data_IF_813905339294
#
_entry.id   IF_813905339294
#
_cell.length_a   1.000
_cell.length_b   1.000
_cell.length_c   1.000
_cell.angle_alpha   90.00
_cell.angle_beta   90.00
_cell.angle_gamma   90.00
#
_symmetry.space_group_name_H-M   'P 1'
#
loop_
_entity.id
_entity.type
_entity.pdbx_description
1 polymer ?
#
# COMPACT_ATOMS: atom_id res chain seq x y z
N UNK A 1 0.62 -65.40 26.81
CA UNK A 1 -0.36 -64.56 25.62
C UNK A 1 -0.33 -64.66 24.34
N UNK A 2 -1.57 -65.35 23.85
CA UNK A 2 -1.42 -64.90 22.06
C UNK A 2 -1.45 -63.89 21.56
N UNK A 3 -0.22 -64.41 20.67
CA UNK A 3 0.00 -63.16 19.58
C UNK A 3 -0.82 -62.63 18.88
N UNK A 4 -1.94 -62.00 18.44
CA UNK A 4 -2.95 -61.87 17.97
C UNK A 4 -2.62 -61.90 16.46
N UNK A 5 -2.64 -62.64 15.18
CA UNK A 5 -1.77 -62.84 13.97
C UNK A 5 -2.84 -61.91 13.22
N UNK A 6 -3.66 -61.08 13.83
CA UNK A 6 -4.77 -60.11 12.69
C UNK A 6 -4.03 -58.80 13.15
N UNK A 7 -3.19 -58.37 14.76
CA UNK A 7 -2.60 -57.01 14.72
C UNK A 7 -1.38 -56.74 13.72
N UNK A 8 -0.63 -58.17 13.22
CA UNK A 8 0.38 -57.93 12.75
C UNK A 8 -0.27 -57.71 11.10
N UNK A 9 -0.80 -58.39 10.74
CA UNK A 9 -1.58 -57.82 9.30
C UNK A 9 -2.04 -56.57 8.83
N UNK A 10 -3.09 -56.40 10.19
CA UNK A 10 -3.06 -54.72 10.10
C UNK A 10 -2.27 -53.78 10.50
N UNK A 11 -1.34 -54.07 10.70
CA UNK A 11 0.09 -53.02 10.85
C UNK A 11 0.97 -53.08 10.00
N UNK A 12 1.21 -54.06 9.39
CA UNK A 12 2.16 -54.56 7.52
C UNK A 12 0.72 -53.83 7.04
N UNK A 13 -0.84 -53.83 6.75
CA UNK A 13 -0.99 -52.83 5.70
C UNK A 13 -1.40 -52.15 5.65
N UNK A 14 -1.17 -51.40 7.14
CA UNK A 14 -1.44 -49.14 7.14
C UNK A 14 0.40 -49.51 7.19
N UNK A 15 1.43 -49.66 7.58
CA UNK A 15 2.39 -49.56 7.01
C UNK A 15 2.97 -49.68 5.64
N UNK A 16 2.22 -50.07 4.40
CA UNK A 16 2.42 -50.17 3.13
C UNK A 16 1.47 -49.38 2.48
N UNK A 17 0.32 -49.03 2.84
CA UNK A 17 -0.96 -47.85 2.59
C UNK A 17 0.19 -46.51 3.02
N UNK A 18 0.98 -46.39 3.87
CA UNK A 18 1.78 -45.43 4.24
C UNK A 18 2.62 -44.89 3.65
N UNK A 19 3.35 -45.88 3.35
CA UNK A 19 4.55 -45.95 2.39
C UNK A 19 4.16 -45.66 1.05
N UNK A 20 2.98 -46.20 0.49
CA UNK A 20 2.10 -45.93 -1.08
C UNK A 20 2.27 -44.22 -0.95
N UNK A 21 1.35 -44.21 0.24
CA UNK A 21 0.88 -42.46 0.39
C UNK A 21 2.01 -41.61 0.13
N UNK A 22 3.01 -41.79 1.04
CA UNK A 22 4.54 -41.10 0.65
C UNK A 22 5.01 -40.88 -0.49
N UNK A 23 4.82 -41.98 -1.27
CA UNK A 23 5.79 -42.23 -2.24
C UNK A 23 4.63 -41.95 -3.48
N UNK A 24 3.56 -41.86 -3.55
CA UNK A 24 2.55 -40.94 -4.16
C UNK A 24 2.47 -39.04 -3.67
N UNK A 25 2.72 -39.00 -2.90
CA UNK A 25 3.37 -37.24 -2.24
C UNK A 25 4.55 -37.19 -2.86
N UNK A 26 5.83 -37.40 -2.68
CA UNK A 26 7.27 -37.04 -3.31
C UNK A 26 7.16 -37.52 -4.70
N UNK A 27 6.50 -38.72 -5.18
CA UNK A 27 5.77 -38.57 -6.92
C UNK A 27 5.40 -37.38 -7.27
N UNK A 28 4.31 -37.12 -6.81
CA UNK A 28 3.47 -35.84 -7.38
C UNK A 28 4.72 -34.25 -7.06
N UNK A 29 4.97 -34.50 -5.95
CA UNK A 29 6.36 -33.21 -5.51
C UNK A 29 7.73 -33.31 -6.55
N UNK A 30 8.00 -34.43 -6.91
CA UNK A 30 8.65 -34.78 -8.50
C UNK A 30 8.49 -34.32 -9.52
N UNK A 31 7.04 -35.07 -10.11
CA UNK A 31 6.57 -34.41 -11.01
C UNK A 31 5.96 -32.81 -11.00
N UNK A 32 5.91 -32.52 -10.15
CA UNK A 32 6.00 -30.98 -10.08
C UNK A 32 7.21 -30.12 -9.95
N UNK A 33 7.80 -30.79 -10.01
CA UNK A 33 9.59 -29.92 -10.32
C UNK A 33 10.30 -30.87 -11.86
N UNK A 34 9.69 -31.75 -12.16
CA UNK A 34 10.28 -32.24 -13.64
C UNK A 34 9.85 -31.27 -14.57
N UNK A 35 9.74 -30.25 -14.54
CA UNK A 35 9.36 -29.15 -15.51
C UNK A 35 11.19 -28.50 -15.50
N UNK A 36 12.09 -29.09 -14.88
CA UNK A 36 13.74 -28.41 -14.60
C UNK A 36 14.24 -28.17 -16.19
N UNK A 37 13.85 -28.58 -17.42
CA UNK A 37 14.02 -28.07 -18.65
C UNK A 37 13.18 -27.72 -19.21
N UNK A 38 12.17 -27.23 -18.77
CA UNK A 38 10.89 -26.00 -18.86
C UNK A 38 11.91 -24.95 -19.02
N UNK A 39 11.43 -23.74 -19.21
CA UNK A 39 11.61 -22.36 -19.01
C UNK A 39 11.97 -21.88 -17.90
N UNK A 40 12.00 -22.98 -16.83
CA UNK A 40 11.97 -22.21 -15.86
C UNK A 40 13.48 -21.29 -15.25
N UNK A 41 14.85 -22.21 -16.54
CA UNK A 41 15.92 -21.65 -16.16
C UNK A 41 16.10 -19.97 -16.21
N UNK A 42 15.11 -19.42 -16.29
CA UNK A 42 15.58 -17.80 -16.80
C UNK A 42 15.42 -17.43 -15.26
N UNK A 43 15.02 -17.66 -14.53
CA UNK A 43 15.26 -17.65 -13.32
C UNK A 43 16.75 -17.19 -12.94
N UNK A 44 17.78 -18.36 -13.56
CA UNK A 44 19.46 -18.33 -13.53
C UNK A 44 19.91 -17.03 -14.09
N UNK A 45 19.27 -16.31 -14.77
CA UNK A 45 19.40 -15.40 -15.65
C UNK A 45 19.29 -13.98 -15.17
N UNK A 46 18.46 -14.10 -14.13
CA UNK A 46 18.35 -12.90 -13.57
C UNK A 46 19.19 -12.13 -12.74
N UNK A 47 20.33 -11.35 -13.64
CA UNK A 47 21.25 -10.71 -12.99
C UNK A 47 21.25 -9.90 -11.86
N UNK A 48 20.01 -8.80 -12.01
CA UNK A 48 19.57 -7.66 -11.27
C UNK A 48 18.38 -7.93 -10.42
N UNK A 49 18.01 -6.93 -9.63
CA UNK A 49 16.75 -6.74 -8.78
C UNK A 49 15.93 -6.47 -9.64
N UNK A 50 14.34 -6.38 -9.58
CA UNK A 50 13.57 -5.04 -10.05
C UNK A 50 13.79 -4.07 -9.49
N UNK A 51 13.96 -2.92 -10.20
CA UNK A 51 14.08 -1.74 -9.54
C UNK A 51 12.97 -1.04 -9.05
N UNK A 52 11.86 -1.67 -9.02
CA UNK A 52 11.35 -1.18 -7.89
C UNK A 52 9.62 -2.48 -7.46
N UNK A 53 9.32 -2.21 -6.19
CA UNK A 53 8.60 -3.27 -5.75
C UNK A 53 7.14 -2.25 -5.33
N UNK A 54 6.79 -1.56 -5.49
CA UNK A 54 5.79 -0.55 -5.58
C UNK A 54 4.92 -1.35 -5.80
N UNK A 55 3.62 -1.57 -5.11
CA UNK A 55 2.36 -1.84 -5.29
C UNK A 55 0.85 -0.77 -4.41
N UNK A 56 0.64 -0.44 -5.69
CA UNK A 56 -0.73 0.12 -5.21
C UNK A 56 -1.60 0.34 -6.41
N UNK A 57 -2.66 0.31 -6.76
CA UNK A 57 -3.34 0.69 -8.17
C UNK A 57 -3.04 1.80 -9.36
N UNK A 58 -2.15 2.34 -8.67
CA UNK A 58 -1.76 3.74 -9.56
C UNK A 58 -2.80 4.46 -10.40
N UNK A 59 -2.60 5.88 -11.15
CA UNK A 59 -2.53 6.29 -11.78
C UNK A 59 -2.14 6.91 -12.61
N UNK A 60 -2.84 6.58 -14.09
CA UNK A 60 -2.63 5.81 -15.58
C UNK A 60 -2.48 6.84 -16.82
N UNK A 61 -2.26 8.35 -16.03
CA UNK A 61 -2.12 9.38 -16.62
C UNK A 61 -0.87 10.22 -15.57
N UNK A 62 -0.79 10.78 -17.03
CA UNK A 62 0.63 11.76 -16.28
C UNK A 62 -0.39 13.54 -15.91
N UNK A 63 0.51 14.23 -15.42
CA UNK A 63 -0.39 15.40 -14.72
C UNK A 63 -0.91 16.11 -16.06
N UNK A 64 -0.36 16.08 -17.15
CA UNK A 64 -0.75 16.41 -18.50
C UNK A 64 -2.15 15.73 -19.50
N UNK A 65 -2.28 14.70 -18.48
CA UNK A 65 -3.30 13.41 -19.08
C UNK A 65 -2.72 12.72 -19.91
N UNK A 66 -1.54 12.33 -20.34
CA UNK A 66 -1.09 11.52 -21.71
C UNK A 66 -0.69 10.09 -20.36
N UNK A 67 -1.53 9.27 -21.13
CA UNK A 67 -1.04 7.68 -20.76
C UNK A 67 -0.05 7.34 -20.40
N UNK A 68 0.12 6.42 -18.89
CA UNK A 68 1.16 5.65 -18.60
C UNK A 68 0.85 4.26 -18.50
N UNK A 69 2.36 3.76 -19.21
CA UNK A 69 2.45 2.25 -19.36
C UNK A 69 3.06 1.54 -17.98
N UNK A 70 4.34 2.15 -17.82
CA UNK A 70 5.01 1.44 -16.82
C UNK A 70 4.39 1.61 -15.37
N UNK A 71 4.58 0.34 -14.52
CA UNK A 71 3.86 0.13 -13.80
C UNK A 71 4.46 1.33 -12.61
N UNK A 72 5.51 0.98 -11.88
CA UNK A 72 6.20 2.20 -10.67
C UNK A 72 5.51 3.54 -11.30
N UNK A 73 5.63 3.62 -12.52
CA UNK A 73 5.14 5.00 -13.29
C UNK A 73 3.97 5.23 -12.60
N UNK A 74 2.67 4.40 -12.76
CA UNK A 74 1.64 4.66 -12.48
C UNK A 74 1.37 4.87 -11.59
N UNK A 75 1.97 4.04 -10.12
CA UNK A 75 2.00 3.95 -8.71
C UNK A 75 2.86 5.34 -8.41
N UNK A 76 3.84 5.78 -8.68
CA UNK A 76 4.74 7.12 -8.65
C UNK A 76 3.52 8.38 -8.97
N UNK A 77 2.88 8.10 -9.45
CA UNK A 77 1.44 9.19 -10.43
C UNK A 77 0.56 9.40 -9.46
N UNK A 78 -0.13 8.05 -8.64
CA UNK A 78 -0.95 8.07 -7.95
C UNK A 78 -0.62 9.10 -6.12
N UNK A 79 0.90 8.55 -5.61
CA UNK A 79 1.45 9.09 -5.04
C UNK A 79 1.23 10.97 -5.00
N UNK A 80 1.83 11.20 -6.15
CA UNK A 80 2.02 12.98 -6.87
C UNK A 80 0.63 13.46 -6.85
N UNK A 81 -0.37 12.44 -6.90
CA UNK A 81 -2.27 13.04 -6.94
C UNK A 81 -2.28 13.39 -5.64
N UNK A 82 -2.09 12.65 -4.42
CA UNK A 82 -2.06 12.76 -3.12
C UNK A 82 -1.62 13.67 -2.63
N UNK A 83 -0.37 13.87 -2.84
CA UNK A 83 0.55 14.98 -2.26
C UNK A 83 0.35 16.73 -3.15
N UNK A 84 -0.08 16.47 -4.15
CA UNK A 84 -0.71 17.68 -5.06
C UNK A 84 -1.68 18.03 -4.34
N UNK A 85 -2.78 17.11 -4.33
CA UNK A 85 -4.27 17.66 -3.59
C UNK A 85 -3.61 18.31 -1.78
N UNK A 86 -2.47 17.68 -1.53
CA UNK A 86 -2.64 18.16 -0.18
C UNK A 86 -1.42 19.61 -0.19
N UNK A 87 -1.29 20.01 -0.92
CA UNK A 87 -0.76 21.32 -1.61
C UNK A 87 0.82 21.18 -1.11
N UNK A 88 1.50 19.59 -1.16
CA UNK A 88 2.72 20.03 -0.99
C UNK A 88 3.37 19.52 -2.42
N UNK A 89 3.14 19.49 -3.01
CA UNK A 89 3.59 20.05 -4.84
C UNK A 89 3.07 21.38 -4.99
N UNK A 90 3.82 22.15 -6.04
CA UNK A 90 4.07 23.26 -6.32
C UNK A 90 3.04 23.04 -8.16
N UNK A 91 2.34 23.28 -8.41
CA UNK A 91 1.45 23.55 -9.70
C UNK A 91 2.31 23.98 -10.56
N UNK A 92 2.31 23.55 -11.12
CA UNK A 92 3.22 24.13 -12.75
C UNK A 92 2.88 25.36 -13.08
N UNK A 93 1.90 25.51 -12.89
CA UNK A 93 1.12 26.32 -13.88
C UNK A 93 1.62 28.18 -12.93
N UNK A 94 2.07 27.44 -11.44
CA UNK A 94 1.97 28.92 -10.44
C UNK A 94 3.35 29.14 -10.99
N UNK A 95 3.88 29.41 -12.11
CA UNK A 95 5.97 29.64 -11.98
C UNK A 95 6.23 31.37 -11.17
N UNK A 96 5.24 31.77 -10.82
CA UNK A 96 5.05 32.94 -10.40
C UNK A 96 5.35 33.37 -8.37
N UNK A 97 6.62 32.67 -8.47
CA UNK A 97 7.64 32.55 -7.23
C UNK A 97 7.17 31.99 -5.92
N UNK A 98 7.13 31.00 -5.57
CA UNK A 98 7.71 30.83 -3.99
C UNK A 98 9.21 30.34 -3.52
N UNK A 99 10.25 31.01 -4.47
CA UNK A 99 11.39 30.62 -3.98
C UNK A 99 11.60 31.24 -2.67
N UNK A 100 11.12 29.93 -1.57
CA UNK A 100 10.95 30.55 0.08
C UNK A 100 11.36 28.72 0.45
N UNK A 101 12.64 28.68 1.34
CA UNK A 101 12.83 27.92 1.96
C UNK A 101 11.28 27.53 2.74
N UNK A 102 10.51 26.16 2.53
CA UNK A 102 9.54 25.69 2.80
C UNK A 102 9.96 25.42 4.53
N UNK A 103 8.73 25.66 5.28
CA UNK A 103 8.81 24.82 7.06
C UNK A 103 9.59 23.73 6.99
N UNK A 104 9.18 22.70 7.64
CA UNK A 104 9.76 21.69 8.41
C UNK A 104 8.15 20.69 8.44
N UNK A 105 8.47 19.40 7.17
CA UNK A 105 7.67 17.99 7.11
C UNK A 105 7.65 17.35 7.76
N UNK A 106 7.02 16.59 8.65
CA UNK A 106 6.75 15.43 9.17
C UNK A 106 5.96 14.37 8.68
N UNK A 107 6.36 13.35 8.02
CA UNK A 107 5.14 12.32 7.57
C UNK A 107 5.19 11.01 8.66
N UNK A 108 3.79 10.98 8.84
CA UNK A 108 3.45 9.11 9.30
C UNK A 108 2.92 8.52 8.36
N UNK A 109 3.82 7.80 8.03
CA UNK A 109 3.51 6.78 6.73
C UNK A 109 2.29 5.31 6.96
N UNK A 110 1.70 5.17 6.48
CA UNK A 110 0.60 4.20 7.15
C UNK A 110 0.57 3.15 5.76
N UNK A 111 1.54 1.54 5.80
CA UNK A 111 1.72 0.53 4.95
C UNK A 111 2.60 1.28 3.94
N UNK A 112 3.75 2.00 4.33
CA UNK A 112 4.94 1.72 3.18
C UNK A 112 5.25 1.58 2.29
N UNK A 113 5.21 -0.55 2.77
CA UNK A 113 5.54 -0.95 2.00
C UNK A 113 7.06 -1.35 1.51
N UNK A 114 7.64 -1.41 0.59
CA UNK A 114 9.12 -1.98 0.30
C UNK A 114 9.91 -0.66 -0.15
N UNK A 115 9.45 0.44 0.43
CA UNK A 115 10.14 1.71 0.59
C UNK A 115 9.91 2.71 -0.76
N UNK A 116 9.59 1.84 -1.78
CA UNK A 116 9.13 3.23 -3.34
C UNK A 116 8.56 4.42 -2.58
N UNK A 117 7.44 4.72 -2.12
CA UNK A 117 6.40 6.12 -1.59
C UNK A 117 7.46 6.48 -0.89
N UNK A 118 8.60 5.91 0.01
CA UNK A 118 9.43 6.64 1.29
C UNK A 118 10.52 7.34 0.50
N UNK A 119 11.43 6.48 -0.47
CA UNK A 119 12.06 7.29 -0.91
C UNK A 119 11.75 8.66 -2.10
N UNK A 120 10.58 8.49 -2.75
CA UNK A 120 9.83 9.34 -3.46
C UNK A 120 9.53 10.92 -3.08
N UNK A 121 8.73 10.21 -1.40
CA UNK A 121 8.55 11.61 -0.64
C UNK A 121 9.40 12.11 0.01
N UNK A 122 11.20 11.07 -0.02
CA UNK A 122 12.13 12.24 0.66
C UNK A 122 12.45 13.10 -1.05
N UNK A 123 12.64 12.35 -1.36
CA UNK A 123 13.11 13.48 -3.10
C UNK A 123 12.16 14.63 -3.26
N UNK A 124 10.88 14.49 -2.96
CA UNK A 124 10.22 15.48 -3.14
C UNK A 124 10.14 16.24 -2.20
N UNK A 125 10.45 16.29 -0.74
CA UNK A 125 10.87 16.88 0.22
C UNK A 125 11.93 17.66 -0.13
N UNK A 126 13.00 17.72 -0.25
CA UNK A 126 14.11 18.06 -1.23
C UNK A 126 13.89 18.91 -2.55
N UNK A 127 13.36 18.58 -3.09
CA UNK A 127 12.64 18.96 -4.71
C UNK A 127 11.94 19.90 -4.24
N UNK A 128 11.37 20.00 -3.40
CA UNK A 128 10.19 21.17 -2.38
C UNK A 128 10.88 22.46 -1.57
N UNK A 129 11.98 21.91 -1.36
CA UNK A 129 12.73 23.08 -0.57
C UNK A 129 12.47 23.27 1.14
N UNK A 130 12.03 21.77 1.62
CA UNK A 130 11.54 21.84 2.74
C UNK A 130 12.89 21.70 3.32
N UNK A 131 13.18 22.67 4.78
CA UNK A 131 14.38 22.28 5.46
C UNK A 131 14.54 21.56 6.53
N UNK A 132 13.98 20.80 6.44
CA UNK A 132 13.84 19.31 7.44
C UNK A 132 12.57 18.28 7.17
N UNK A 133 13.31 17.52 7.24
CA UNK A 133 12.37 16.05 6.96
C UNK A 133 12.18 15.08 7.66
N UNK A 134 11.15 14.43 8.27
CA UNK A 134 11.04 13.49 9.19
C UNK A 134 9.99 12.88 8.62
N UNK A 135 10.01 11.21 8.76
CA UNK A 135 9.43 10.05 7.83
C UNK A 135 9.15 8.96 9.01
N UNK A 136 8.57 8.50 9.43
CA UNK A 136 7.67 7.43 10.10
C UNK A 136 7.23 6.47 9.58
N UNK A 137 7.77 5.26 9.51
CA UNK A 137 6.54 4.36 8.53
C UNK A 137 6.23 3.06 9.49
N UNK A 138 4.83 2.93 9.35
CA UNK A 138 4.49 1.39 9.55
C UNK A 138 3.95 1.05 8.48
N UNK A 139 4.64 -0.77 8.80
CA UNK A 139 3.88 -1.72 8.21
C UNK A 139 3.86 -3.29 8.74
N UNK A 140 2.76 -3.66 8.87
CA UNK A 140 2.69 -5.19 9.10
C UNK A 140 3.63 -6.38 8.72
N UNK A 141 4.37 -6.03 7.75
CA UNK A 141 5.28 -7.01 6.88
C UNK A 141 7.09 -6.75 7.46
N UNK A 142 8.10 -7.51 8.14
CA UNK A 142 8.67 -7.08 8.45
C UNK A 142 9.54 -7.27 6.98
N UNK A 143 9.34 -8.51 6.19
CA UNK A 143 10.47 -7.95 4.88
C UNK A 143 10.60 -6.81 4.25
N UNK A 144 8.89 -6.20 4.34
CA UNK A 144 9.02 -4.86 3.41
C UNK A 144 9.88 -3.77 4.63
N UNK A 145 10.03 -3.87 5.79
CA UNK A 145 10.74 -2.95 7.09
C UNK A 145 12.08 -3.09 5.89
N UNK A 146 12.75 -4.30 6.26
CA UNK A 146 14.20 -4.85 5.91
C UNK A 146 14.46 -4.77 4.29
N UNK A 147 13.65 -4.86 3.45
CA UNK A 147 13.71 -4.22 1.88
C UNK A 147 13.23 -2.95 2.05
N UNK A 148 13.07 -1.94 2.30
CA UNK A 148 13.17 -0.51 2.62
C UNK A 148 13.53 0.02 3.25
N UNK A 149 14.12 -0.44 4.28
CA UNK A 149 15.63 0.37 4.71
C UNK A 149 16.77 -0.20 3.96
N UNK A 150 17.32 -0.94 3.33
CA UNK A 150 18.01 -1.46 2.50
C UNK A 150 17.75 -0.36 1.04
N UNK A 151 16.91 -0.19 0.66
CA UNK A 151 16.81 0.77 -0.33
C UNK A 151 17.17 1.67 0.20
N UNK A 152 16.66 2.75 1.41
CA UNK A 152 16.72 4.05 1.69
C UNK A 152 18.67 4.33 1.96
N UNK A 153 19.02 3.11 2.52
CA UNK A 153 20.24 2.92 2.92
C UNK A 153 21.42 2.94 1.52
N UNK A 154 20.85 2.25 0.38
CA UNK A 154 21.32 2.47 -1.04
C UNK A 154 21.45 3.57 -1.79
N UNK A 155 19.81 4.14 -1.81
CA UNK A 155 19.64 5.20 -2.13
C UNK A 155 20.43 6.69 -2.23
N UNK A 156 20.18 6.81 -0.71
CA UNK A 156 21.17 7.60 -0.13
C UNK A 156 22.71 8.00 -0.67
N UNK A 157 23.31 6.32 0.09
CA UNK A 157 24.32 6.39 -0.72
C UNK A 157 24.78 6.28 -2.05
N UNK A 158 24.06 5.77 -3.21
CA UNK A 158 24.16 6.43 -4.59
C UNK A 158 23.90 8.02 -4.83
N UNK A 159 22.99 8.69 -4.17
CA UNK A 159 22.48 9.96 -4.41
C UNK A 159 24.19 10.54 -4.13
N UNK A 160 24.72 10.55 -2.58
CA UNK A 160 25.96 11.05 -2.33
C UNK A 160 25.60 12.36 -2.01
N UNK A 161 26.18 13.75 -2.39
CA UNK A 161 26.10 14.84 -1.72
C UNK A 161 24.89 15.66 -2.35
N UNK A 162 24.84 14.86 -3.79
CA UNK A 162 23.10 15.33 -4.34
C UNK A 162 21.90 15.51 -3.46
N UNK A 163 21.80 14.90 -2.48
CA UNK A 163 20.70 15.07 -1.25
C UNK A 163 20.90 15.24 0.18
N UNK A 164 20.64 16.16 0.40
CA UNK A 164 20.37 17.19 1.82
C UNK A 164 19.52 16.14 2.76
N UNK A 165 19.47 14.70 2.61
CA UNK A 165 18.27 14.12 3.76
C UNK A 165 19.44 12.89 4.18
N UNK A 166 19.55 13.18 5.62
CA UNK A 166 19.85 11.60 6.68
C UNK A 166 19.53 10.70 6.84
N UNK A 167 19.60 9.16 6.36
CA UNK A 167 19.10 8.20 7.05
C UNK A 167 18.42 7.90 8.54
N UNK A 168 19.30 9.13 9.06
CA UNK A 168 18.36 8.95 10.40
C UNK A 168 16.82 10.41 10.47
N UNK A 169 16.70 10.99 9.12
CA UNK A 169 15.26 11.15 8.92
C UNK A 169 14.15 10.22 9.13
N UNK A 170 14.90 8.54 8.88
CA UNK A 170 13.79 7.55 8.63
C UNK A 170 13.76 7.05 10.00
N UNK A 171 12.37 6.78 10.39
CA UNK A 171 12.34 5.24 11.00
C UNK A 171 11.37 4.37 10.68
N UNK A 172 11.60 3.43 10.60
CA UNK A 172 10.61 2.39 10.09
C UNK A 172 10.24 1.37 10.68
N UNK A 173 9.31 1.08 10.96
CA UNK A 173 8.71 0.03 11.36
C UNK A 173 8.07 -1.42 11.12
N UNK A 174 8.19 -2.50 11.93
CA UNK A 174 6.76 -3.41 11.91
C UNK A 174 5.93 -3.45 12.86
N UNK A 175 4.70 -2.61 13.12
CA UNK A 175 3.70 -2.36 13.67
C UNK A 175 1.96 -2.15 13.20
N UNK A 176 1.72 -2.42 14.12
CA UNK A 176 -0.22 -2.34 13.41
C UNK A 176 -0.57 -1.00 13.42
N UNK A 177 -0.30 -0.21 12.71
CA UNK A 177 -0.92 1.24 12.58
C UNK A 177 -2.33 0.84 12.81
N UNK A 178 -3.41 0.66 12.95
CA UNK A 178 -4.92 0.17 13.61
C UNK A 178 -5.04 0.25 14.68
N UNK A 179 -3.94 -0.13 15.51
CA UNK A 179 -3.84 -0.11 16.72
C UNK A 179 -2.60 0.64 17.69
N UNK A 180 -2.73 1.64 17.67
CA UNK A 180 -1.72 2.44 18.02
C UNK A 180 -1.50 2.29 19.81
N UNK A 181 -2.40 1.90 20.79
CA UNK A 181 -2.54 1.54 21.51
C UNK A 181 -1.46 -0.60 22.13
N UNK A 182 -1.21 -0.27 20.59
CA UNK A 182 -0.24 -1.54 20.86
C UNK A 182 1.22 -1.99 20.31
N UNK A 183 1.37 -0.37 20.06
CA UNK A 183 3.07 0.52 19.88
C UNK A 183 3.55 -0.10 20.65
N UNK A 184 5.25 -0.68 20.48
CA UNK A 184 6.48 -0.90 21.27
C UNK A 184 6.67 0.42 21.70
N UNK A 185 7.70 0.83 22.92
CA UNK A 185 8.12 2.48 23.35
C UNK A 185 8.83 3.10 22.00
N UNK A 186 9.78 1.87 21.45
CA UNK A 186 10.53 2.93 20.41
C UNK A 186 9.39 3.23 19.11
N UNK A 187 8.57 2.27 18.97
CA UNK A 187 7.31 2.71 17.31
C UNK A 187 6.51 4.05 18.51
N UNK A 188 6.25 4.23 19.56
CA UNK A 188 5.81 5.15 20.01
C UNK A 188 6.46 6.32 20.41
N UNK A 189 7.89 6.27 20.72
CA UNK A 189 8.94 7.49 20.70
C UNK A 189 8.78 8.15 19.52
N UNK A 190 9.45 7.41 18.56
CA UNK A 190 9.54 7.63 17.13
C UNK A 190 8.30 8.69 16.31
N UNK A 191 6.91 7.56 16.55
CA UNK A 191 5.78 8.43 15.88
C UNK A 191 5.34 10.20 16.83
N UNK A 192 5.73 9.87 18.47
CA UNK A 192 5.76 11.66 19.14
C UNK A 192 7.02 12.02 18.51
N UNK A 193 7.71 12.02 18.58
CA UNK A 193 8.55 12.78 17.55
C UNK A 193 7.99 13.89 16.49
N UNK A 194 7.22 13.33 15.80
CA UNK A 194 6.53 14.13 14.95
C UNK A 194 5.54 15.24 15.36
N UNK A 195 5.15 15.37 16.42
CA UNK A 195 4.63 16.34 17.19
C UNK A 195 5.14 17.53 17.45
N UNK A 196 6.99 17.32 17.54
CA UNK A 196 7.54 18.50 17.42
C UNK A 196 7.19 20.30 16.93
N UNK A 197 7.15 20.93 17.75
CA UNK A 197 6.81 22.27 17.10
C UNK A 197 7.85 22.54 15.94
N UNK A 198 8.70 22.00 15.82
CA UNK A 198 9.34 22.57 15.00
C UNK A 198 9.17 22.03 13.39
N UNK A 199 7.87 21.34 13.15
CA UNK A 199 7.97 20.77 12.48
C UNK A 199 6.14 21.37 12.00
N UNK A 200 5.93 22.17 10.90
CA UNK A 200 5.09 23.51 10.39
C UNK A 200 4.04 22.60 9.63
N UNK A 201 4.63 21.65 8.88
CA UNK A 201 3.66 19.91 8.40
C UNK A 201 4.16 19.29 8.64
N UNK A 202 2.23 18.57 9.33
CA UNK A 202 2.18 17.39 9.88
C UNK A 202 1.33 16.50 8.62
N UNK A 203 1.69 15.43 8.57
CA UNK A 203 0.60 14.38 7.61
C UNK A 203 0.57 13.03 8.11
N UNK A 204 -0.64 12.60 7.92
CA UNK A 204 -0.50 11.30 7.82
C UNK A 204 -0.77 10.46 6.66
N UNK A 205 0.06 9.72 6.09
CA UNK A 205 -0.24 9.44 4.47
C UNK A 205 -0.67 7.67 4.96
N UNK A 206 -1.78 7.68 4.14
CA UNK A 206 -2.34 6.46 3.79
C UNK A 206 -2.75 6.09 2.45
N UNK A 207 -1.59 5.40 1.86
CA UNK A 207 -1.41 4.84 0.44
C UNK A 207 -1.77 3.64 0.24
N UNK A 208 -3.51 3.63 -0.48
CA UNK A 208 -4.08 2.53 -0.82
C UNK A 208 -3.74 1.10 0.03
N UNK A 209 -4.26 1.75 1.50
CA UNK A 209 -4.03 0.49 2.55
C UNK A 209 -4.79 0.72 3.64
N UNK A 210 -5.88 1.45 4.15
CA UNK A 210 -6.76 1.86 4.63
C UNK A 210 -7.79 0.71 5.14
N UNK A 211 -8.25 0.14 3.82
CA UNK A 211 -9.66 -0.64 3.51
C UNK A 211 -9.20 -1.63 3.77
N UNK A 212 -7.43 -1.93 4.82
CA UNK A 212 -6.90 -3.27 5.15
C UNK A 212 -7.21 -3.20 6.78
N UNK A 213 -7.44 -1.90 7.61
CA UNK A 213 -7.32 -1.28 8.45
C UNK A 213 -8.87 -2.56 9.51
N UNK A 214 -8.11 -3.45 10.10
CA UNK A 214 -8.51 -4.04 11.33
C UNK A 214 -8.61 -3.54 12.75
N UNK A 215 -9.30 -3.61 13.63
CA UNK A 215 -10.89 -3.28 13.77
C UNK A 215 -11.56 -2.14 12.77
N UNK A 216 -10.69 -0.88 12.74
CA UNK A 216 -11.12 0.05 12.31
C UNK A 216 -9.88 0.94 12.23
N UNK A 217 -9.94 2.10 11.09
CA UNK A 217 -9.09 3.41 10.75
C UNK A 217 -9.04 4.38 11.86
N UNK A 218 -10.18 4.42 12.37
CA UNK A 218 -10.46 5.32 13.58
C UNK A 218 -9.77 5.61 14.46
N UNK A 219 -8.83 4.86 15.05
CA UNK A 219 -7.71 5.03 16.45
C UNK A 219 -6.30 5.64 15.74
N UNK A 220 -6.02 5.15 14.66
CA UNK A 220 -4.65 5.93 13.91
C UNK A 220 -5.37 7.39 13.30
N UNK A 221 -6.04 7.60 12.94
CA UNK A 221 -7.15 8.82 12.16
C UNK A 221 -7.37 9.70 13.86
N UNK A 222 -7.72 9.44 14.83
CA UNK A 222 -7.76 10.00 16.11
C UNK A 222 -6.58 10.65 16.68
N UNK A 223 -5.47 9.40 16.88
CA UNK A 223 -4.42 10.14 17.65
C UNK A 223 -3.58 10.44 16.74
N UNK A 224 -3.42 10.63 15.29
CA UNK A 224 -2.60 11.59 14.52
C UNK A 224 -3.51 13.28 14.55
N UNK A 225 -4.69 13.14 14.42
CA UNK A 225 -4.93 14.33 14.63
C UNK A 225 -5.14 15.35 16.02
N UNK A 226 -5.55 14.39 17.01
CA UNK A 226 -5.70 14.98 18.41
C UNK A 226 -3.80 15.13 19.08
N UNK A 227 -3.24 13.95 18.79
CA UNK A 227 -2.09 14.00 19.47
C UNK A 227 -0.81 14.52 18.93
N UNK A 228 -0.97 14.44 17.47
CA UNK A 228 0.02 14.87 16.71
C UNK A 228 -0.36 16.25 16.04
N UNK A 229 -1.59 16.59 15.99
CA UNK A 229 -2.32 17.77 15.30
C UNK A 229 -1.72 17.89 13.83
N UNK A 230 -1.88 16.58 13.21
CA UNK A 230 -1.41 15.94 11.79
C UNK A 230 -2.84 16.24 10.76
N UNK A 231 -2.42 16.71 9.59
CA UNK A 231 -3.51 16.58 8.78
C UNK A 231 -3.39 15.43 7.75
N UNK A 232 -4.58 15.22 7.14
CA UNK A 232 -4.65 13.80 6.63
C UNK A 232 -4.28 13.85 4.85
N UNK A 233 -4.35 12.92 4.35
CA UNK A 233 -3.88 12.94 3.08
C UNK A 233 -4.00 10.56 2.61
N UNK A 234 -4.94 10.64 1.44
CA UNK A 234 -4.78 9.09 1.10
C UNK A 234 -5.53 9.15 -0.19
N UNK A 235 -4.98 8.07 -0.10
CA UNK A 235 -5.77 7.43 -1.51
C UNK A 235 -7.03 6.20 -0.77
N UNK A 236 -8.30 6.25 -0.83
CA UNK A 236 -8.89 5.06 -0.77
C UNK A 236 -10.13 4.60 -1.71
N UNK A 237 -11.13 3.87 -1.47
CA UNK A 237 -11.68 3.00 -2.02
C UNK A 237 -12.95 3.26 -1.49
N UNK A 238 -14.28 3.77 -2.07
CA UNK A 238 -15.41 4.51 -1.51
C UNK A 238 -16.38 3.86 -2.10
N UNK A 239 -17.74 3.44 -1.40
CA UNK A 239 -19.07 2.95 -2.11
C UNK A 239 -19.35 4.20 -3.02
N UNK A 240 -20.33 4.04 -4.27
CA UNK A 240 -21.16 4.81 -4.99
C UNK A 240 -22.14 4.85 -4.46
N UNK A 241 -22.96 6.16 -3.28
CA UNK A 241 -24.17 5.93 -3.25
C UNK A 241 -25.49 5.71 -4.16
N UNK A 242 -25.05 5.95 -5.44
CA UNK A 242 -25.63 5.78 -7.05
C UNK A 242 -25.50 4.38 -7.25
N UNK A 243 -24.99 3.63 -6.73
CA UNK A 243 -24.63 2.20 -7.37
C UNK A 243 -26.28 1.59 -6.74
N UNK A 244 -25.96 0.28 -7.35
CA UNK A 244 -27.12 -0.72 -6.95
C UNK A 244 -27.26 -0.91 -5.46
N UNK A 245 -28.15 -1.42 -4.79
CA UNK A 245 -27.94 -1.66 -3.32
C UNK A 245 -27.87 -3.62 -3.69
N UNK A 246 -27.85 -4.16 -4.72
CA UNK A 246 -27.45 -5.38 -5.12
C UNK A 246 -25.84 -5.81 -5.05
N UNK A 247 -25.57 -4.45 -5.92
CA UNK A 247 -24.14 -4.41 -6.03
C UNK A 247 -22.89 -4.26 -4.89
N UNK A 248 -23.51 -3.22 -4.16
CA UNK A 248 -22.83 -2.57 -2.55
C UNK A 248 -22.92 -3.87 -1.76
N UNK A 249 -23.59 -4.61 -1.92
CA UNK A 249 -23.70 -6.31 -0.97
C UNK A 249 -22.62 -7.40 -1.49
N UNK A 250 -23.12 -7.48 -2.89
CA UNK A 250 -21.40 -8.28 -3.34
C UNK A 250 -20.34 -7.40 -3.49
N UNK A 251 -19.94 -5.78 -3.48
CA UNK A 251 -18.97 -5.21 -3.10
C UNK A 251 -17.99 -6.05 -1.59
N UNK A 252 -19.19 -5.56 -0.67
CA UNK A 252 -18.70 -6.52 0.69
C UNK A 252 -18.45 -7.56 0.76
N UNK A 253 -19.17 -8.19 0.03
CA UNK A 253 -19.01 -10.20 0.35
C UNK A 253 -17.66 -10.12 -0.33
N UNK A 254 -17.13 -9.76 -1.33
CA UNK A 254 -16.25 -9.70 -1.94
C UNK A 254 -14.55 -9.28 -1.34
N UNK A 255 -14.84 -7.91 -0.75
CA UNK A 255 -14.20 -7.52 0.41
C UNK A 255 -13.42 -7.75 1.36
N UNK A 256 -14.99 -8.95 2.18
CA UNK A 256 -14.66 -9.78 2.90
C UNK A 256 -13.66 -11.35 2.55
N UNK A 257 -14.14 -11.81 1.54
CA UNK A 257 -13.14 -12.75 0.70
C UNK A 257 -11.55 -12.49 0.44
N UNK A 258 -11.37 -11.42 0.42
CA UNK A 258 -10.41 -10.75 0.05
C UNK A 258 -9.30 -10.30 1.60
N UNK A 259 -10.05 -11.09 2.73
CA UNK A 259 -9.61 -10.33 3.52
C UNK A 259 -9.51 -8.73 4.27
N UNK A 260 -10.77 -8.14 3.76
CA UNK A 260 -11.00 -6.72 3.99
C UNK A 260 -12.13 -6.84 4.89
N UNK A 261 -12.17 -6.00 6.26
CA UNK A 261 -13.49 -6.32 7.09
C UNK A 261 -14.52 -5.67 6.34
N UNK A 262 -15.89 -6.19 6.82
CA UNK A 262 -17.31 -6.12 6.02
C UNK A 262 -17.52 -4.40 5.62
N UNK A 263 -17.09 -3.39 6.91
CA UNK A 263 -17.47 -2.10 6.10
C UNK A 263 -16.52 -1.39 6.48
N UNK A 264 -15.64 -1.91 5.36
CA UNK A 264 -14.26 -1.04 5.00
C UNK A 264 -14.95 -0.34 3.99
N UNK A 265 -15.76 -0.98 2.95
CA UNK A 265 -15.69 0.62 2.23
C UNK A 265 -16.94 1.24 2.19
N UNK A 266 -16.74 2.47 2.83
CA UNK A 266 -17.82 3.37 3.22
C UNK A 266 -18.09 4.45 2.22
N UNK A 267 -19.42 5.03 2.04
CA UNK A 267 -19.76 6.09 1.73
C UNK A 267 -19.04 7.47 1.65
N UNK A 268 -19.25 8.41 0.77
CA UNK A 268 -18.77 9.69 1.07
C UNK A 268 -18.97 9.93 2.12
N UNK A 269 -19.91 10.43 2.52
CA UNK A 269 -20.78 11.08 3.87
C UNK A 269 -20.45 10.02 5.26
N UNK A 270 -20.28 9.08 5.28
CA UNK A 270 -19.81 8.31 6.07
C UNK A 270 -17.87 8.04 6.57
N UNK A 271 -17.96 8.32 5.47
CA UNK A 271 -16.41 8.38 5.50
C UNK A 271 -15.77 10.15 5.69
N UNK A 272 -16.72 11.38 5.45
CA UNK A 272 -17.16 12.48 6.22
C UNK A 272 -17.04 12.42 7.42
N UNK A 273 -17.60 11.45 8.13
CA UNK A 273 -18.98 11.85 9.08
C UNK A 273 -17.30 11.34 10.28
N UNK A 274 -16.74 10.44 9.53
CA UNK A 274 -15.25 9.48 10.36
C UNK A 274 -14.69 10.87 10.66
N UNK A 275 -14.06 11.54 9.92
CA UNK A 275 -12.47 11.98 10.03
C UNK A 275 -13.46 13.23 11.01
N UNK A 276 -14.53 13.68 10.88
CA UNK A 276 -14.91 14.62 11.60
C UNK A 276 -14.85 14.21 13.05
N UNK A 277 -15.06 13.04 13.42
CA UNK A 277 -15.05 12.19 14.96
C UNK A 277 -13.70 12.10 15.25
N UNK A 278 -12.92 12.03 14.39
CA UNK A 278 -11.77 12.08 14.84
C UNK A 278 -10.59 13.50 14.80
N UNK A 279 -11.34 13.81 14.79
CA UNK A 279 -10.88 15.34 14.46
C UNK A 279 -10.55 16.30 13.80
N UNK A 280 -10.48 15.91 12.51
CA UNK A 280 -10.76 16.78 11.38
C UNK A 280 -11.84 17.75 11.05
N UNK A 281 -11.47 19.27 10.67
CA UNK A 281 -12.47 20.18 10.67
C UNK A 281 -13.52 19.57 9.02
N UNK A 282 -14.32 19.80 9.03
CA UNK A 282 -15.95 19.27 7.88
C UNK A 282 -14.99 20.30 6.78
N UNK A 283 -15.02 21.49 7.02
CA UNK A 283 -14.57 22.16 5.94
C UNK A 283 -13.71 22.45 4.95
N UNK A 284 -12.96 21.53 5.88
CA UNK A 284 -11.51 21.10 5.10
C UNK A 284 -11.07 19.89 4.55
N UNK A 285 -12.32 18.71 4.73
CA UNK A 285 -12.30 17.81 4.07
C UNK A 285 -12.35 18.04 2.51
N UNK A 286 -11.70 17.54 1.18
CA UNK A 286 -11.88 17.29 0.37
C UNK A 286 -11.68 15.57 -0.46
N UNK A 287 -13.08 15.02 -1.26
CA UNK A 287 -12.41 14.20 -1.75
C UNK A 287 -13.10 14.13 -3.46
N UNK A 288 -11.56 14.06 -3.98
CA UNK A 288 -11.33 13.90 -5.47
C UNK A 288 -11.72 12.56 -6.00
N UNK A 289 -12.66 12.22 -6.55
CA UNK A 289 -12.59 11.19 -7.24
C UNK A 289 -11.62 11.61 -9.02
N UNK A 290 -11.35 10.41 -8.84
CA UNK A 290 -10.15 9.87 -9.74
C UNK A 290 -10.51 8.36 -10.73
N UNK A 291 -11.57 7.70 -10.61
CA UNK A 291 -11.98 6.21 -10.84
C UNK A 291 -11.16 5.94 -12.20
N UNK A 292 -11.73 7.04 -13.46
CA UNK A 292 -11.61 6.96 -14.48
C UNK A 292 -10.25 6.86 -14.69
N UNK A 293 -9.19 7.30 -14.31
CA UNK A 293 -7.73 7.14 -14.27
C UNK A 293 -6.49 6.02 -13.30
N UNK A 294 -7.70 4.97 -12.80
CA UNK A 294 -7.41 4.27 -11.87
C UNK A 294 -7.73 2.66 -12.54
N UNK A 295 -8.90 2.21 -12.46
CA UNK A 295 -9.06 1.01 -12.90
C UNK A 295 -8.70 0.14 -13.92
N UNK A 296 -9.17 0.85 -15.19
CA UNK A 296 -9.13 0.70 -16.31
C UNK A 296 -7.32 0.98 -16.62
N UNK A 297 -6.77 1.25 -16.29
CA UNK A 297 -5.44 1.48 -16.68
C UNK A 297 -4.50 0.29 -15.93
N UNK A 298 -5.25 -0.25 -15.01
CA UNK A 298 -4.71 -1.11 -13.70
C UNK A 298 -4.88 -2.59 -14.44
N UNK A 299 -5.94 -2.43 -14.75
CA UNK A 299 -6.74 -4.02 -16.19
C UNK A 299 -6.05 -4.09 -17.03
N UNK A 300 -5.78 -3.43 -18.12
CA UNK A 300 -4.41 -3.48 -18.92
C UNK A 300 -2.88 -3.53 -19.04
N UNK A 301 -2.86 -3.00 -17.79
CA UNK A 301 -1.21 -3.44 -17.63
C UNK A 301 -1.52 -4.76 -17.12
N UNK A 302 -2.22 -5.50 -16.24
CA UNK A 302 -1.98 -6.85 -15.57
C UNK A 302 -2.02 -7.62 -16.58
N UNK A 303 -3.55 -7.41 -17.77
CA UNK A 303 -3.17 -7.88 -18.97
C UNK A 303 -2.06 -8.43 -19.96
N UNK A 304 -1.63 -7.48 -19.62
CA UNK A 304 -0.63 -7.50 -20.71
C UNK A 304 1.05 -7.88 -20.11
N UNK A 305 1.26 -7.92 -18.69
CA UNK A 305 1.84 -8.52 -18.00
C UNK A 305 1.59 -9.98 -17.76
N UNK A 306 0.83 -10.65 -17.62
CA UNK A 306 -0.06 -12.16 -17.70
C UNK A 306 0.65 -12.57 -19.00
N UNK A 307 0.17 -11.54 -20.22
CA UNK A 307 0.63 -12.42 -21.69
C UNK A 307 2.32 -12.28 -21.52
N UNK A 308 3.05 -11.59 -21.04
CA UNK A 308 4.16 -11.61 -21.17
C UNK A 308 5.32 -12.50 -20.26
N UNK A 309 4.29 -13.02 -19.10
CA UNK A 309 5.10 -13.81 -18.07
C UNK A 309 4.17 -15.59 -18.71
N UNK A 310 3.15 -15.34 -19.17
CA UNK A 310 2.96 -16.50 -19.91
C UNK A 310 4.08 -17.24 -20.71
N UNK A 311 4.64 -16.13 -21.34
CA UNK A 311 5.72 -16.88 -22.25
C UNK A 311 6.64 -17.97 -21.41
N UNK A 312 6.79 -17.40 -20.37
CA UNK A 312 7.99 -18.27 -19.87
C UNK A 312 7.61 -19.05 -18.34
N UNK A 313 6.07 -19.16 -19.16
CA UNK A 313 5.51 -20.42 -18.29
C UNK A 313 5.22 -19.58 -16.59
N UNK A 314 4.77 -18.39 -16.21
CA UNK A 314 4.96 -18.07 -15.49
C UNK A 314 3.00 -17.49 -15.00
N UNK A 315 2.72 -18.23 -14.05
CA UNK A 315 1.19 -18.10 -14.07
C UNK A 315 0.89 -16.67 -13.04
N UNK A 316 0.37 -15.33 -13.20
CA UNK A 316 -0.24 -14.15 -13.08
C UNK A 316 -2.12 -14.88 -12.18
N UNK A 317 -1.81 -15.91 -12.07
CA UNK A 317 -3.21 -16.48 -11.47
C UNK A 317 -3.80 -15.70 -10.30
N UNK A 318 -3.09 -15.11 -9.09
CA UNK A 318 -3.88 -14.59 -7.77
C UNK A 318 -4.28 -12.87 -8.80
N UNK A 319 -3.14 -12.46 -9.38
CA UNK A 319 -3.26 -11.29 -10.19
C UNK A 319 -4.18 -10.90 -10.78
N UNK A 320 -5.01 -11.93 -11.77
CA UNK A 320 -5.55 -12.02 -12.59
C UNK A 320 -7.01 -12.04 -11.64
N UNK A 321 -6.90 -12.82 -10.86
CA UNK A 321 -8.71 -12.60 -9.96
C UNK A 321 -8.35 -10.90 -9.21
N UNK A 322 -7.50 -10.40 -9.46
CA UNK A 322 -7.26 -8.75 -8.72
C UNK A 322 -8.12 -8.27 -10.33
N UNK A 323 -7.24 -8.64 -11.62
CA UNK A 323 -7.60 -7.70 -12.88
C UNK A 323 -9.19 -7.96 -12.87
N UNK A 324 -9.92 -9.12 -12.85
CA UNK A 324 -10.94 -9.28 -13.00
C UNK A 324 -11.93 -8.03 -11.94
N UNK A 325 -11.68 -8.22 -10.71
CA UNK A 325 -12.24 -7.62 -9.48
C UNK A 325 -12.10 -5.81 -10.03
N UNK A 326 -11.03 -5.22 -10.44
CA UNK A 326 -10.76 -4.56 -11.03
C UNK A 326 -11.65 -3.93 -11.73
N UNK A 327 -11.87 -4.39 -12.91
CA UNK A 327 -12.70 -4.55 -14.23
C UNK A 327 -14.00 -4.62 -14.06
N UNK A 328 -14.76 -5.20 -12.68
CA UNK A 328 -16.22 -5.28 -12.59
C UNK A 328 -15.76 -3.69 -11.51
N UNK A 329 -15.27 -3.21 -10.91
CA UNK A 329 -15.13 -2.43 -10.17
C UNK A 329 -15.63 -0.79 -11.39
N UNK A 330 -14.42 -0.74 -12.52
CA UNK A 330 -14.44 -0.29 -13.44
C UNK A 330 -16.01 0.33 -14.04
N UNK A 331 -16.31 -1.23 -14.46
CA UNK A 331 -17.86 -1.68 -14.97
C UNK A 331 -19.11 -1.14 -14.15
N UNK A 332 -19.49 -1.54 -13.20
CA UNK A 332 -19.95 -1.73 -12.63
C UNK A 332 -20.40 -0.02 -11.75
N UNK A 333 -19.25 0.83 -11.34
CA UNK A 333 -19.33 1.77 -10.97
C UNK A 333 -19.81 1.67 -9.00
N UNK A 334 -19.53 0.87 -8.69
CA UNK A 334 -20.20 0.34 -7.46
C UNK A 334 -19.03 1.04 -6.65
N UNK A 335 -17.38 1.00 -6.73
CA UNK A 335 -16.79 1.39 -6.29
C UNK A 335 -16.06 2.59 -6.52
N UNK A 336 -15.66 3.63 -6.15
CA UNK A 336 -15.17 5.00 -6.28
C UNK A 336 -13.53 4.52 -5.86
N UNK A 337 -12.89 5.27 -6.76
CA UNK A 337 -11.50 5.30 -6.18
C UNK A 337 -11.08 6.96 -6.06
N UNK A 338 -10.83 7.36 -4.69
CA UNK A 338 -10.71 8.73 -4.34
C UNK A 338 -9.31 9.45 -3.46
N UNK A 339 -8.96 10.49 -3.85
CA UNK A 339 -7.79 10.96 -3.30
C UNK A 339 -8.72 11.38 -1.93
N UNK A 340 -8.38 11.67 -0.67
CA UNK A 340 -9.24 11.99 0.06
C UNK A 340 -8.01 13.18 0.90
N UNK A 341 -8.07 14.73 1.33
CA UNK A 341 -7.38 15.33 1.94
C UNK A 341 -8.51 15.88 3.16
N UNK A 342 -7.46 15.82 4.42
CA UNK A 342 -8.77 16.36 5.41
C UNK A 342 -7.41 17.60 6.76
N UNK A 343 -8.03 18.22 6.71
CA UNK A 343 -7.10 19.47 7.94
C UNK A 343 -7.74 19.45 8.99
N UNK A 344 -6.42 19.40 10.09
CA UNK A 344 -7.16 19.63 11.92
C UNK A 344 -7.66 21.35 11.99
N UNK A 345 -8.67 21.46 12.61
CA UNK A 345 -8.38 22.95 12.86
C UNK A 345 -7.37 23.96 13.14
N UNK A 346 -7.29 24.74 12.48
CA UNK A 346 -6.48 25.72 12.57
C UNK A 346 -6.96 26.13 14.44
N UNK A 347 -5.83 25.97 15.08
CA UNK A 347 -5.66 26.59 16.28
C UNK A 347 -5.54 28.19 16.70
N UNK A 348 -6.73 28.69 16.56
CA UNK A 348 -7.30 30.19 16.33
C UNK A 348 -6.52 30.91 17.64
N UNK A 349 -5.12 31.41 17.06
CA UNK A 349 -4.40 31.95 18.63
C UNK A 349 -5.11 32.91 19.66
#
# INVERSE_FOLDING_TARGET
MPFNQDSFGAGFAAGLISALAIAAVIAFVIMRMSDIYGLGHWKLNITSRPGSMWMNVGYWKTLQGAPIEKFPEACSALLDQIVLAAGLLDNEDDSGAVSGSRGSLAILDLGFGCGDQTWQLAKLSQDQGWRDFRYVGLTLNDAQVQTSRRRIYREIATAGNSIDINVDSFSLFCANAAKPGTWNPQVTEAVWSLADEKYTERWLLALDCLYHFSPSRKPVLKHAAKELDANFMAFDLLLNEKASTTDVWKARLIGKMMGCPIKTFLSEAEYRDQLVECGYDRNEITIKEITDDVFSGLVKFLNRQDQLLTEYGISMAGFKLAGRLFNWFDKSRVVRAVVVVARTKSKIG
#
